data_IF_220554608362
#
_entry.id   IF_220554608362
#
_cell.length_a   1.000
_cell.length_b   1.000
_cell.length_c   1.000
_cell.angle_alpha   90.00
_cell.angle_beta   90.00
_cell.angle_gamma   90.00
#
_symmetry.space_group_name_H-M   'P 1'
#
loop_
_entity.id
_entity.type
_entity.pdbx_description
1 polymer ?
#
# COMPACT_ATOMS: atom_id res chain seq x y z
N UNK A 1 18.44 1.43 15.98
CA UNK A 1 18.19 0.81 16.69
C UNK A 1 17.89 1.44 17.81
N UNK A 2 16.99 1.73 18.98
CA UNK A 2 16.67 1.89 20.13
C UNK A 2 16.94 0.63 20.77
N UNK A 3 17.83 0.17 21.81
CA UNK A 3 17.80 -0.78 22.78
C UNK A 3 16.52 -0.96 23.47
N UNK A 4 15.92 -1.94 23.30
CA UNK A 4 14.40 -2.31 23.68
C UNK A 4 15.59 -2.84 25.28
N UNK A 5 15.37 -1.62 26.43
CA UNK A 5 15.73 -1.89 27.49
C UNK A 5 14.86 -3.13 28.40
N UNK A 6 14.74 -4.00 28.69
CA UNK A 6 14.14 -5.42 29.71
C UNK A 6 14.60 -4.58 30.78
N UNK A 7 13.68 -4.95 31.74
CA UNK A 7 13.55 -4.70 33.30
C UNK A 7 12.90 -6.36 33.76
N UNK A 8 14.14 -7.06 33.70
CA UNK A 8 13.41 -8.73 34.51
C UNK A 8 12.06 -8.63 35.43
N UNK A 9 12.13 -7.41 36.14
CA UNK A 9 10.68 -7.60 36.88
C UNK A 9 9.36 -7.25 36.21
N UNK A 10 9.69 -7.09 35.21
CA UNK A 10 7.94 -6.69 34.31
C UNK A 10 7.86 -8.02 33.78
N UNK A 11 8.51 -9.37 33.67
CA UNK A 11 8.25 -10.55 32.69
C UNK A 11 8.13 -11.33 34.17
N UNK A 12 7.21 -12.30 33.72
CA UNK A 12 6.11 -13.39 34.64
C UNK A 12 6.82 -14.97 33.77
N UNK A 13 7.55 -15.64 34.45
CA UNK A 13 7.94 -16.96 34.04
C UNK A 13 6.77 -18.02 34.71
N UNK A 14 6.71 -18.73 34.06
CA UNK A 14 6.33 -20.16 34.64
C UNK A 14 7.03 -21.34 34.25
N UNK A 15 7.83 -21.88 35.74
CA UNK A 15 8.37 -22.81 35.57
C UNK A 15 7.62 -23.73 36.04
N UNK A 16 7.56 -25.47 34.99
CA UNK A 16 6.83 -26.45 35.71
C UNK A 16 7.35 -27.87 35.45
N UNK A 17 7.78 -28.09 36.85
CA UNK A 17 7.77 -29.67 37.19
C UNK A 17 7.83 -30.54 38.52
N UNK A 18 7.33 -31.74 38.05
CA UNK A 18 6.93 -32.63 38.72
C UNK A 18 7.62 -32.59 40.12
N UNK A 19 9.43 -32.42 40.10
CA UNK A 19 10.08 -32.27 41.13
C UNK A 19 10.69 -31.26 41.91
N UNK A 20 9.88 -30.93 43.37
CA UNK A 20 9.93 -29.59 43.79
C UNK A 20 11.23 -29.66 44.15
N UNK A 21 12.20 -30.06 43.76
CA UNK A 21 13.91 -29.93 44.52
C UNK A 21 14.08 -29.00 42.59
N UNK A 22 13.54 -29.37 41.96
CA UNK A 22 13.55 -28.42 40.33
C UNK A 22 13.00 -27.67 40.39
N UNK A 23 11.96 -27.10 40.93
CA UNK A 23 11.30 -26.03 40.76
C UNK A 23 11.78 -24.73 41.85
N UNK A 24 12.61 -25.63 43.16
CA UNK A 24 12.84 -24.83 44.23
C UNK A 24 14.30 -24.05 43.57
N UNK A 25 15.14 -25.02 43.03
CA UNK A 25 16.37 -24.48 41.93
C UNK A 25 15.87 -23.44 40.52
N UNK A 26 15.13 -23.94 40.12
CA UNK A 26 14.47 -23.03 39.00
C UNK A 26 13.98 -21.34 39.60
N UNK A 27 13.18 -21.44 40.88
CA UNK A 27 12.60 -20.12 41.11
C UNK A 27 13.86 -19.29 42.01
N UNK A 28 14.96 -20.15 42.38
CA UNK A 28 16.34 -19.75 43.24
C UNK A 28 16.99 -19.08 42.73
N UNK A 29 17.17 -19.65 41.06
CA UNK A 29 18.18 -18.84 40.01
C UNK A 29 17.48 -17.84 39.36
N UNK A 30 15.84 -17.85 38.98
CA UNK A 30 15.42 -16.80 38.31
C UNK A 30 15.11 -15.75 39.18
N UNK A 31 14.70 -16.11 40.35
CA UNK A 31 14.57 -14.50 41.32
C UNK A 31 15.55 -14.08 41.45
N UNK A 32 16.86 -14.62 41.69
CA UNK A 32 18.34 -13.86 41.47
C UNK A 32 18.52 -13.04 40.17
N UNK A 33 18.05 -13.56 39.01
CA UNK A 33 18.23 -12.66 38.11
C UNK A 33 16.73 -11.44 37.85
N UNK A 34 15.71 -11.38 39.11
CA UNK A 34 14.63 -10.43 39.03
C UNK A 34 13.70 -11.10 37.99
N UNK A 35 13.13 -11.90 37.83
CA UNK A 35 11.65 -12.52 37.04
C UNK A 35 11.23 -12.62 38.13
N UNK A 36 9.83 -12.04 37.33
CA UNK A 36 8.96 -13.08 38.54
C UNK A 36 8.87 -14.34 38.21
N UNK A 37 8.33 -15.49 38.83
CA UNK A 37 8.25 -16.71 39.14
C UNK A 37 7.16 -17.17 39.96
N UNK A 38 5.84 -17.80 38.75
CA UNK A 38 4.93 -18.94 39.13
C UNK A 38 5.33 -20.07 38.56
N UNK A 39 5.11 -21.45 39.31
CA UNK A 39 5.58 -22.21 39.63
C UNK A 39 4.00 -23.17 39.21
N UNK A 40 4.41 -24.74 38.61
CA UNK A 40 3.35 -25.54 38.86
C UNK A 40 3.76 -27.08 38.76
N UNK A 41 3.15 -28.33 39.58
CA UNK A 41 4.27 -29.18 39.83
C UNK A 41 3.16 -30.64 39.12
N UNK A 42 2.67 -29.89 37.48
CA UNK A 42 1.98 -30.84 36.74
C UNK A 42 1.27 -30.05 35.97
N UNK A 43 1.19 -30.97 34.51
CA UNK A 43 0.75 -30.46 33.20
C UNK A 43 -0.83 -29.38 33.41
N UNK A 44 -1.54 -30.34 34.64
CA UNK A 44 -2.97 -29.48 34.35
C UNK A 44 -2.35 -28.21 34.86
N UNK A 45 -1.65 -28.13 36.01
CA UNK A 45 -1.59 -27.21 37.31
C UNK A 45 -1.69 -26.04 35.98
N UNK A 46 0.11 -26.51 35.49
CA UNK A 46 -0.01 -25.77 34.04
C UNK A 46 -0.69 -25.02 33.30
N UNK A 47 -1.52 -25.56 32.90
CA UNK A 47 -2.55 -25.27 31.63
C UNK A 47 -3.61 -24.43 32.25
N UNK A 48 -3.97 -23.92 33.52
CA UNK A 48 -4.72 -23.27 34.52
C UNK A 48 -3.81 -21.65 34.75
N UNK A 49 -2.85 -22.01 34.91
CA UNK A 49 -1.94 -21.15 35.38
C UNK A 49 -1.42 -20.39 34.19
N UNK A 50 -1.26 -20.76 32.84
CA UNK A 50 -1.12 -20.21 32.21
C UNK A 50 -2.66 -19.34 31.80
N UNK A 51 -3.62 -20.14 31.57
CA UNK A 51 -5.37 -19.47 31.78
C UNK A 51 -5.13 -18.16 32.70
N UNK A 52 -4.72 -18.27 33.38
CA UNK A 52 -5.28 -17.14 34.62
C UNK A 52 -4.05 -15.94 34.93
N UNK A 53 -2.83 -16.47 34.06
CA UNK A 53 -1.80 -15.33 34.44
C UNK A 53 -1.29 -14.73 33.36
N UNK A 54 -1.13 -15.77 31.87
CA UNK A 54 -0.49 -15.55 30.53
C UNK A 54 0.73 -14.92 30.84
N UNK A 55 1.71 -15.94 31.44
CA UNK A 55 3.73 -15.94 31.56
C UNK A 55 3.86 -15.38 30.09
N UNK A 56 4.98 -14.61 29.95
CA UNK A 56 5.88 -14.21 29.08
C UNK A 56 6.87 -15.19 28.62
N UNK A 57 7.07 -16.03 29.73
CA UNK A 57 7.40 -17.21 28.82
C UNK A 57 7.68 -18.71 29.52
N UNK A 58 7.60 -20.12 29.92
CA UNK A 58 7.59 -21.10 30.14
C UNK A 58 8.34 -22.18 30.06
N UNK A 59 9.11 -22.18 30.93
CA UNK A 59 10.00 -23.95 31.63
C UNK A 59 9.32 -25.03 31.69
N UNK A 60 9.35 -25.41 30.87
CA UNK A 60 8.32 -27.19 30.73
C UNK A 60 9.02 -28.35 31.12
N UNK A 61 9.16 -28.70 31.96
CA UNK A 61 9.50 -30.17 32.17
C UNK A 61 8.95 -31.28 31.17
N UNK A 62 9.66 -32.68 30.21
CA UNK A 62 8.86 -33.10 29.66
C UNK A 62 8.51 -34.32 30.04
N UNK A 63 8.96 -34.87 30.82
CA UNK A 63 8.59 -36.34 31.24
C UNK A 63 7.91 -36.00 32.95
N UNK A 64 6.42 -35.80 32.73
CA UNK A 64 5.63 -35.43 33.99
C UNK A 64 4.70 -36.58 34.17
N UNK A 65 3.77 -36.83 35.14
CA UNK A 65 2.95 -38.40 35.28
C UNK A 65 1.45 -37.35 35.02
N UNK A 66 0.41 -38.17 33.99
CA UNK A 66 -0.53 -37.42 33.52
C UNK A 66 -0.58 -36.70 32.47
N UNK A 67 -0.03 -35.32 32.53
CA UNK A 67 0.02 -34.87 31.71
C UNK A 67 1.56 -34.62 30.91
N UNK A 68 2.10 -35.08 30.02
CA UNK A 68 3.56 -34.92 29.76
C UNK A 68 4.05 -33.57 29.04
N UNK A 69 4.61 -32.62 29.04
CA UNK A 69 5.36 -31.90 28.23
C UNK A 69 4.80 -30.87 27.29
N UNK A 70 4.85 -32.67 26.03
CA UNK A 70 4.39 -32.49 25.02
C UNK A 70 3.18 -32.24 24.39
N UNK A 71 2.26 -32.83 25.24
CA UNK A 71 0.78 -32.72 25.00
C UNK A 71 0.29 -31.61 25.66
N UNK A 72 0.92 -30.69 27.24
CA UNK A 72 0.94 -29.42 27.40
C UNK A 72 1.06 -28.51 26.30
N UNK A 73 1.95 -28.57 25.49
CA UNK A 73 2.67 -27.57 24.26
C UNK A 73 1.89 -27.60 23.13
N UNK A 74 1.25 -29.11 22.97
CA UNK A 74 0.41 -28.96 22.05
C UNK A 74 -0.74 -28.26 21.93
N UNK A 75 -1.46 -28.20 23.63
CA UNK A 75 -2.70 -27.56 23.65
C UNK A 75 -2.40 -26.09 24.11
N UNK A 76 -1.08 -25.58 24.76
CA UNK A 76 -0.69 -24.43 24.23
C UNK A 76 -0.71 -23.69 22.52
N UNK A 77 -0.33 -24.05 22.10
CA UNK A 77 0.12 -24.00 20.41
C UNK A 77 -1.40 -24.04 19.60
N UNK A 78 -2.18 -25.06 20.15
CA UNK A 78 -3.64 -25.17 19.84
C UNK A 78 -4.49 -23.82 20.31
N UNK A 79 -4.34 -23.13 21.12
CA UNK A 79 -5.03 -21.82 21.60
C UNK A 79 -4.71 -20.76 21.02
N UNK A 80 -4.89 -19.61 19.95
CA UNK A 80 -4.86 -18.77 19.56
C UNK A 80 -4.25 -17.42 20.81
N UNK A 81 -4.71 -17.53 22.16
CA UNK A 81 -4.52 -16.62 23.15
C UNK A 81 -2.83 -17.05 23.91
N UNK A 82 -2.89 -18.12 23.93
CA UNK A 82 -1.37 -18.67 24.04
C UNK A 82 -0.45 -19.49 23.39
N UNK A 83 -0.30 -19.14 21.76
CA UNK A 83 0.16 -19.92 20.89
C UNK A 83 1.85 -19.27 20.82
N UNK A 84 1.41 -17.71 20.83
CA UNK A 84 3.01 -16.60 21.01
C UNK A 84 3.62 -17.45 22.04
N UNK A 85 3.06 -17.91 23.75
CA UNK A 85 4.07 -17.91 24.44
C UNK A 85 5.64 -18.88 24.36
N UNK A 86 6.47 -18.00 24.20
CA UNK A 86 7.70 -18.69 24.14
C UNK A 86 8.13 -19.86 25.30
N UNK A 87 8.11 -21.38 24.64
CA UNK A 87 8.20 -22.57 25.77
C UNK A 87 9.55 -22.84 25.46
N UNK A 88 10.38 -22.77 26.42
CA UNK A 88 11.97 -24.19 26.59
C UNK A 88 11.58 -25.06 27.61
N UNK A 89 12.08 -26.07 27.06
CA UNK A 89 11.96 -27.75 27.22
C UNK A 89 13.17 -27.70 28.65
N UNK A 90 12.76 -28.15 29.86
CA UNK A 90 13.50 -28.61 30.42
C UNK A 90 13.56 -30.46 29.91
N UNK A 91 14.68 -30.75 30.00
CA UNK A 91 14.71 -32.32 29.48
C UNK A 91 16.24 -33.27 29.99
N UNK A 92 16.23 -34.06 30.70
CA UNK A 92 16.99 -34.63 30.52
C UNK A 92 17.48 -36.09 29.45
N UNK A 93 17.06 -36.26 28.46
CA UNK A 93 16.33 -36.48 26.69
C UNK A 93 18.08 -35.88 26.31
N UNK A 94 19.60 -36.99 26.22
CA UNK A 94 20.14 -36.67 25.02
C UNK A 94 20.11 -37.56 23.59
N UNK A 95 18.62 -37.97 23.16
CA UNK A 95 18.32 -37.83 21.92
C UNK A 95 18.43 -37.09 20.75
N UNK A 96 18.93 -37.00 20.11
CA UNK A 96 18.85 -35.48 19.26
C UNK A 96 17.21 -35.90 18.56
N UNK A 97 16.38 -37.22 18.65
CA UNK A 97 15.09 -37.34 18.16
C UNK A 97 13.71 -36.82 18.85
N UNK A 98 14.10 -36.15 20.40
CA UNK A 98 13.11 -35.96 21.25
C UNK A 98 13.67 -34.50 21.06
N UNK A 99 14.76 -34.07 20.49
CA UNK A 99 14.91 -32.19 20.43
C UNK A 99 14.03 -32.24 19.42
N UNK A 100 14.35 -32.64 18.28
CA UNK A 100 13.24 -32.29 16.75
C UNK A 100 12.31 -32.70 16.91
N UNK A 101 11.52 -33.68 17.90
CA UNK A 101 10.33 -33.96 17.89
C UNK A 101 9.75 -32.54 18.70
N UNK A 102 10.14 -32.25 19.81
CA UNK A 102 10.18 -30.72 20.33
C UNK A 102 9.69 -29.39 19.59
N UNK A 103 10.59 -29.52 18.61
CA UNK A 103 10.54 -28.13 18.03
C UNK A 103 9.85 -28.15 17.12
N UNK A 104 9.24 -29.52 16.27
CA UNK A 104 8.26 -29.38 14.86
C UNK A 104 6.75 -29.39 15.76
N UNK A 105 6.53 -29.82 17.41
CA UNK A 105 5.65 -29.28 18.15
C UNK A 105 5.30 -27.63 18.09
N UNK A 106 6.68 -26.73 18.02
CA UNK A 106 6.47 -25.42 18.60
C UNK A 106 7.02 -24.90 19.49
N UNK A 107 7.72 -25.78 20.47
CA UNK A 107 9.14 -25.69 21.36
C UNK A 107 9.58 -24.01 21.05
N UNK A 108 10.04 -23.57 21.59
CA UNK A 108 10.96 -22.55 21.26
C UNK A 108 12.56 -22.56 21.52
N UNK A 109 12.52 -23.25 22.33
CA UNK A 109 14.08 -24.03 22.89
C UNK A 109 14.09 -24.78 23.76
N UNK A 110 15.18 -25.65 24.34
CA UNK A 110 15.02 -26.64 24.90
C UNK A 110 16.83 -26.29 25.68
N UNK A 111 16.64 -26.53 27.15
CA UNK A 111 17.64 -27.34 28.37
C UNK A 111 17.69 -27.75 28.51
N UNK A 112 19.09 -28.76 28.78
CA UNK A 112 19.40 -30.50 29.51
C UNK A 112 19.71 -29.76 30.35
N UNK A 113 19.14 -31.02 31.38
CA UNK A 113 18.96 -31.54 32.75
C UNK A 113 20.38 -32.64 32.85
N UNK A 114 21.71 -32.15 34.31
CA UNK A 114 21.22 -30.79 35.04
C UNK A 114 21.71 -29.65 34.35
N UNK A 115 21.00 -28.36 34.43
CA UNK A 115 21.69 -26.98 33.54
C UNK A 115 22.66 -26.48 33.99
N UNK A 116 22.88 -25.72 33.57
CA UNK A 116 23.88 -24.57 34.14
C UNK A 116 23.22 -23.15 33.90
N UNK A 117 23.46 -22.78 35.14
CA UNK A 117 22.65 -21.49 35.64
C UNK A 117 22.80 -20.41 34.91
N UNK A 118 23.97 -20.19 34.10
CA UNK A 118 23.94 -18.83 33.41
C UNK A 118 23.50 -19.60 31.87
N UNK A 119 23.82 -20.75 31.28
CA UNK A 119 22.61 -20.98 30.25
C UNK A 119 21.64 -20.76 30.25
N UNK A 120 20.51 -21.52 31.87
CA UNK A 120 19.53 -20.93 32.06
C UNK A 120 18.86 -19.74 31.59
N UNK A 121 19.53 -18.30 32.30
CA UNK A 121 19.37 -16.89 32.09
C UNK A 121 19.47 -16.80 30.53
N UNK A 122 20.95 -16.87 30.26
CA UNK A 122 21.28 -16.44 29.03
C UNK A 122 19.86 -16.65 27.91
N UNK A 123 19.30 -18.13 28.04
CA UNK A 123 18.00 -19.08 27.34
C UNK A 123 17.08 -17.80 27.37
N UNK A 124 16.53 -17.81 28.64
CA UNK A 124 15.36 -17.37 29.25
C UNK A 124 15.19 -15.94 28.64
N UNK A 125 16.51 -15.05 28.95
CA UNK A 125 16.50 -13.84 28.78
C UNK A 125 16.67 -13.24 27.33
N UNK A 126 17.05 -14.01 26.49
CA UNK A 126 17.01 -14.31 24.89
C UNK A 126 15.38 -14.28 24.40
N UNK A 127 15.23 -15.37 24.79
CA UNK A 127 13.72 -15.83 24.21
C UNK A 127 12.50 -14.26 24.99
N UNK A 128 12.43 -14.07 26.30
CA UNK A 128 11.85 -12.78 26.60
C UNK A 128 11.97 -11.71 25.57
N UNK A 129 13.06 -11.67 25.24
CA UNK A 129 13.66 -10.18 24.56
C UNK A 129 13.13 -10.23 22.89
N UNK A 130 13.32 -11.71 22.52
CA UNK A 130 12.48 -11.96 21.37
C UNK A 130 10.82 -11.81 21.25
N UNK A 131 10.42 -12.13 22.33
CA UNK A 131 8.84 -12.07 22.36
C UNK A 131 8.55 -10.72 22.96
N UNK A 132 9.11 -9.87 23.43
CA UNK A 132 9.10 -8.33 23.47
C UNK A 132 9.10 -7.57 22.56
N UNK A 133 10.15 -7.61 21.87
CA UNK A 133 10.49 -7.22 20.48
C UNK A 133 9.73 -7.67 19.13
N UNK A 134 9.19 -8.81 18.88
CA UNK A 134 7.71 -9.31 18.53
C UNK A 134 6.54 -8.22 18.58
N UNK A 135 6.05 -8.36 19.71
CA UNK A 135 4.99 -7.73 20.73
C UNK A 135 4.75 -6.20 20.01
N UNK A 136 6.13 -5.63 20.25
CA UNK A 136 6.85 -4.26 20.28
C UNK A 136 6.12 -3.83 18.60
N UNK A 137 6.39 -4.71 17.59
CA UNK A 137 6.90 -4.39 16.41
C UNK A 137 5.61 -4.80 15.77
N UNK A 138 4.72 -5.85 16.76
CA UNK A 138 2.92 -5.59 15.90
C UNK A 138 2.43 -4.46 16.55
N UNK A 139 2.17 -4.46 17.61
CA UNK A 139 1.69 -2.80 18.40
C UNK A 139 1.96 -1.87 17.63
N UNK A 140 3.30 -1.30 16.64
CA UNK A 140 3.89 -0.04 16.18
C UNK A 140 2.97 -0.24 14.64
N UNK A 141 3.04 -1.34 14.66
CA UNK A 141 2.13 -2.00 13.12
C UNK A 141 0.71 -1.09 13.24
N UNK A 142 0.24 -1.71 13.93
CA UNK A 142 -1.17 -1.17 14.29
C UNK A 142 -1.51 0.09 14.50
N UNK A 143 -0.94 0.57 15.61
CA UNK A 143 -0.56 2.07 15.49
C UNK A 143 -0.27 3.09 14.12
N UNK A 144 0.39 2.43 13.43
CA UNK A 144 0.89 2.97 11.91
C UNK A 144 -0.44 2.66 11.41
N UNK A 145 -1.26 1.87 11.52
CA UNK A 145 -2.28 1.10 10.42
C UNK A 145 -3.38 2.52 10.82
N UNK A 146 -3.49 2.73 12.17
CA UNK A 146 -4.77 3.22 12.51
C UNK A 146 -4.83 4.67 12.14
N UNK A 147 -2.95 5.47 12.29
CA UNK A 147 -2.73 6.53 11.56
C UNK A 147 -3.01 6.98 10.70
N UNK A 148 -2.48 6.14 9.32
CA UNK A 148 -2.85 5.88 7.80
C UNK A 148 -3.94 5.95 7.85
N UNK A 149 -5.07 4.68 8.54
CA UNK A 149 -6.57 5.21 7.98
C UNK A 149 -7.40 6.14 8.45
N UNK A 150 -6.68 7.07 9.80
CA UNK A 150 -7.22 8.00 10.07
C UNK A 150 -6.85 9.25 9.35
N UNK A 151 -6.05 9.22 8.89
CA UNK A 151 -5.29 10.39 7.65
C UNK A 151 -6.13 10.16 6.38
N UNK A 152 -6.04 8.77 5.66
CA UNK A 152 -6.68 9.01 4.38
C UNK A 152 -8.43 9.29 4.47
N UNK A 153 -8.93 8.67 6.01
CA UNK A 153 -10.47 9.18 6.24
C UNK A 153 -10.65 11.14 5.87
N UNK A 154 -9.53 11.39 6.95
CA UNK A 154 -9.23 12.94 6.57
C UNK A 154 -9.62 13.79 5.61
N UNK A 155 -8.66 12.78 4.18
CA UNK A 155 -8.19 13.44 3.12
C UNK A 155 -9.54 13.17 2.38
N UNK A 156 -10.57 12.01 2.60
CA UNK A 156 -11.93 12.16 1.86
C UNK A 156 -12.51 12.73 2.31
N UNK A 157 -12.17 13.21 3.34
CA UNK A 157 -13.75 14.01 3.63
C UNK A 157 -13.47 15.57 3.31
N UNK A 158 -12.36 16.32 3.61
CA UNK A 158 -11.78 17.55 3.22
C UNK A 158 -12.47 17.57 1.61
N UNK A 159 -11.84 16.62 0.34
CA UNK A 159 -11.71 16.85 -0.55
C UNK A 159 -13.79 16.80 -1.42
N UNK A 160 -13.74 15.92 -0.52
CA UNK A 160 -15.68 15.71 -0.70
C UNK A 160 -16.08 17.48 -0.22
N UNK A 161 -16.09 17.67 0.65
CA UNK A 161 -16.17 19.18 1.44
C UNK A 161 -16.14 20.25 0.83
N UNK A 162 -14.91 20.62 -0.07
CA UNK A 162 -14.67 21.02 -0.63
C UNK A 162 -15.09 20.82 -2.14
N UNK A 163 -14.87 19.85 -2.59
CA UNK A 163 -15.80 19.80 -3.99
C UNK A 163 -17.26 20.76 -4.25
N UNK A 164 -18.03 20.00 -3.30
CA UNK A 164 -19.46 21.19 -3.65
C UNK A 164 -19.28 22.35 -3.41
N UNK A 165 -18.84 23.25 -2.83
CA UNK A 165 -18.62 25.02 -3.53
C UNK A 165 -17.83 25.07 -4.43
N UNK A 166 -16.75 24.60 -4.98
CA UNK A 166 -16.28 24.54 -5.97
C UNK A 166 -16.62 24.40 -7.26
N UNK A 167 -17.26 23.58 -7.19
CA UNK A 167 -18.69 22.94 -8.38
C UNK A 167 -19.37 23.97 -8.83
N UNK A 168 -19.88 24.66 -7.19
CA UNK A 168 -21.00 25.93 -7.31
C UNK A 168 -19.82 26.94 -8.21
N UNK A 169 -18.86 27.33 -7.53
CA UNK A 169 -18.18 28.22 -8.03
C UNK A 169 -17.69 28.23 -9.95
N UNK A 170 -17.26 27.12 -10.36
CA UNK A 170 -17.04 26.64 -11.00
C UNK A 170 -18.36 27.10 -12.49
N UNK A 171 -19.92 26.80 -11.99
CA UNK A 171 -21.17 26.72 -12.30
C UNK A 171 -21.32 27.98 -12.81
N UNK A 172 -21.01 28.72 -11.70
CA UNK A 172 -21.77 30.04 -11.72
C UNK A 172 -20.41 30.82 -12.78
N UNK A 173 -19.23 30.68 -12.61
CA UNK A 173 -18.25 31.33 -13.55
C UNK A 173 -18.54 31.04 -14.86
N UNK A 174 -18.87 29.70 -15.19
CA UNK A 174 -19.43 29.10 -16.93
C UNK A 174 -20.39 29.85 -17.12
N UNK A 175 -21.83 30.08 -16.36
CA UNK A 175 -22.75 30.87 -16.67
C UNK A 175 -22.47 32.29 -16.94
N UNK A 176 -21.90 32.44 -16.06
CA UNK A 176 -21.35 34.26 -16.67
C UNK A 176 -20.36 34.12 -17.59
N UNK A 177 -19.72 33.53 -18.05
CA UNK A 177 -18.61 33.57 -19.18
C UNK A 177 -19.37 33.31 -20.42
N UNK A 178 -20.60 32.37 -20.26
CA UNK A 178 -21.69 31.95 -21.67
C UNK A 178 -22.45 33.05 -21.97
N UNK A 179 -23.21 33.59 -20.72
CA UNK A 179 -24.21 34.76 -21.06
C UNK A 179 -23.69 36.13 -20.99
N UNK A 180 -22.28 36.66 -20.34
CA UNK A 180 -21.70 37.66 -21.16
C UNK A 180 -20.79 37.67 -22.42
N UNK A 181 -20.82 39.21 -22.37
CA UNK A 181 -19.48 39.02 -24.09
C UNK A 181 -18.78 40.50 -23.07
N UNK A 182 -17.30 40.28 -24.36
CA UNK A 182 -16.30 42.10 -23.70
C UNK A 182 -17.21 43.23 -23.60
N UNK A 183 -17.77 43.29 -25.11
CA UNK A 183 -19.30 44.36 -25.12
C UNK A 183 -19.87 44.37 -24.05
N UNK A 184 -20.32 43.67 -23.49
CA UNK A 184 -21.32 44.11 -22.19
C UNK A 184 -20.35 44.23 -20.81
N UNK A 185 -19.44 43.94 -20.36
CA UNK A 185 -18.85 44.15 -19.39
C UNK A 185 -17.61 44.71 -19.71
N UNK A 186 -17.22 44.95 -20.65
CA UNK A 186 -15.68 45.79 -20.79
C UNK A 186 -14.41 44.66 -20.81
N UNK A 187 -13.86 44.85 -21.59
CA UNK A 187 -12.29 43.75 -22.10
C UNK A 187 -12.19 43.05 -20.69
N UNK A 188 -11.54 44.13 -19.68
CA UNK A 188 -10.50 43.62 -18.56
C UNK A 188 -11.73 42.63 -17.19
N UNK A 189 -13.10 43.21 -17.69
CA UNK A 189 -13.98 42.16 -16.69
C UNK A 189 -13.84 40.81 -17.63
N UNK A 190 -14.34 40.90 -18.75
CA UNK A 190 -14.29 39.71 -19.21
C UNK A 190 -12.94 38.77 -19.10
N UNK A 191 -12.05 39.40 -19.03
CA UNK A 191 -10.49 38.83 -18.64
C UNK A 191 -11.07 38.35 -17.16
N UNK A 192 -10.88 38.94 -16.52
CA UNK A 192 -11.50 38.44 -14.98
C UNK A 192 -12.42 37.54 -14.80
N UNK A 193 -13.65 37.54 -15.43
CA UNK A 193 -14.27 36.37 -15.28
C UNK A 193 -13.71 35.21 -16.33
N UNK A 194 -13.40 34.72 -17.50
CA UNK A 194 -12.58 33.64 -17.96
C UNK A 194 -11.35 33.48 -17.28
N UNK A 195 -10.93 34.12 -16.46
CA UNK A 195 -9.60 33.55 -15.64
C UNK A 195 -10.37 32.92 -14.09
N UNK A 196 -10.84 33.73 -13.55
CA UNK A 196 -11.99 32.93 -12.76
C UNK A 196 -12.56 31.75 -12.81
N UNK A 197 -12.88 31.77 -14.38
CA UNK A 197 -13.26 30.37 -14.71
C UNK A 197 -12.57 29.22 -14.53
N UNK A 198 -11.35 29.47 -15.07
CA UNK A 198 -9.98 28.54 -15.51
C UNK A 198 -9.49 28.10 -14.25
N UNK A 199 -9.54 28.87 -12.73
CA UNK A 199 -9.00 29.01 -11.55
C UNK A 199 -10.09 27.97 -10.74
N UNK A 200 -11.29 28.06 -11.24
CA UNK A 200 -12.59 27.38 -10.21
C UNK A 200 -12.42 26.02 -11.30
N UNK A 201 -11.97 25.94 -12.35
CA UNK A 201 -11.54 24.69 -13.16
C UNK A 201 -10.62 24.01 -12.76
N UNK A 202 -9.55 24.11 -12.48
CA UNK A 202 -8.34 23.86 -11.95
C UNK A 202 -8.42 22.98 -10.67
N UNK A 203 -8.92 24.40 -10.03
CA UNK A 203 -9.38 23.60 -8.61
C UNK A 203 -9.84 22.66 -8.49
N UNK A 204 -11.66 22.56 -9.19
CA UNK A 204 -12.22 21.26 -9.26
C UNK A 204 -11.63 19.98 -9.65
N UNK A 205 -10.87 20.16 -10.52
CA UNK A 205 -9.96 19.50 -11.36
C UNK A 205 -8.64 18.24 -10.10
N UNK A 206 -7.91 19.27 -9.64
CA UNK A 206 -7.09 19.37 -8.31
C UNK A 206 -7.87 18.12 -7.31
N UNK A 207 -8.66 18.69 -6.85
CA UNK A 207 -9.96 18.08 -5.82
C UNK A 207 -10.26 16.62 -5.97
N UNK A 208 -10.70 16.36 -7.23
CA UNK A 208 -11.16 15.25 -8.09
C UNK A 208 -10.22 14.30 -7.74
N UNK A 209 -8.68 14.54 -8.50
CA UNK A 209 -8.01 13.85 -8.44
C UNK A 209 -7.18 13.47 -7.19
N UNK A 210 -7.06 14.28 -6.19
CA UNK A 210 -7.09 14.10 -4.75
C UNK A 210 -8.03 12.81 -4.29
N UNK A 211 -9.15 13.19 -4.58
CA UNK A 211 -10.32 11.91 -3.90
C UNK A 211 -10.16 10.47 -4.91
N UNK A 212 -9.67 10.91 -6.01
CA UNK A 212 -9.23 9.12 -7.00
C UNK A 212 -7.74 8.68 -6.02
N UNK A 213 -7.09 9.86 -5.94
CA UNK A 213 -5.71 9.36 -5.32
C UNK A 213 -5.99 8.78 -4.00
N UNK A 214 -6.36 9.30 -3.02
CA UNK A 214 -6.79 9.07 -1.59
C UNK A 214 -7.73 7.39 -1.83
N UNK A 215 -8.76 7.24 -2.46
CA UNK A 215 -9.54 6.40 -2.58
C UNK A 215 -9.04 4.90 -3.44
N UNK A 216 -8.10 5.46 -3.75
CA UNK A 216 -6.72 4.44 -4.46
C UNK A 216 -5.57 4.21 -3.48
N UNK A 217 -5.31 4.84 -2.73
CA UNK A 217 -4.42 4.57 -1.76
C UNK A 217 -4.97 3.31 -0.43
N UNK A 218 -6.21 3.61 -0.20
CA UNK A 218 -7.24 2.87 0.22
C UNK A 218 -7.67 1.40 -0.19
N UNK A 219 -7.21 0.92 -1.20
CA UNK A 219 -7.94 -0.43 -1.78
C UNK A 219 -8.88 0.18 -1.73
N UNK A 220 -10.24 0.84 -1.50
CA UNK A 220 -11.41 1.13 -1.35
C UNK A 220 -12.07 1.85 -2.55
N UNK A 221 -11.24 1.41 -4.21
CA UNK A 221 -11.49 1.85 -5.13
C UNK A 221 -11.98 0.46 -5.57
N UNK A 222 -13.53 0.44 -5.96
CA UNK A 222 -14.24 -0.78 -6.24
C UNK A 222 -13.80 -0.38 -7.92
N UNK A 223 -12.93 -1.75 -7.92
CA UNK A 223 -12.52 -1.10 -9.85
C UNK A 223 -12.94 -2.51 -9.99
N UNK A 224 -14.08 -2.07 -11.47
CA UNK A 224 -15.16 -3.10 -12.15
C UNK A 224 -14.03 -3.25 -13.39
N UNK A 225 -13.59 -4.01 -13.42
CA UNK A 225 -12.95 -4.52 -14.76
C UNK A 225 -13.92 -5.46 -15.61
N UNK A 226 -13.75 -5.30 -17.16
CA UNK A 226 -14.91 -5.59 -18.08
C UNK A 226 -13.96 -5.67 -19.33
N UNK A 227 -14.39 -6.39 -20.15
CA UNK A 227 -13.99 -6.97 -21.24
C UNK A 227 -14.29 -5.90 -22.36
N UNK A 228 -13.27 -5.19 -23.11
CA UNK A 228 -13.93 -4.07 -23.76
C UNK A 228 -13.04 -3.63 -25.22
N UNK A 229 -13.36 -2.84 -26.12
CA UNK A 229 -12.12 -2.58 -26.81
C UNK A 229 -11.86 -0.74 -26.47
N UNK A 230 -10.79 -0.85 -26.41
CA UNK A 230 -9.99 -0.16 -25.91
C UNK A 230 -9.66 1.46 -26.70
N UNK A 231 -9.99 0.81 -28.33
CA UNK A 231 -9.76 1.82 -29.04
C UNK A 231 -11.30 2.64 -29.38
N UNK A 232 -12.19 2.17 -29.04
CA UNK A 232 -13.28 3.02 -28.72
C UNK A 232 -12.97 3.92 -27.25
N UNK A 233 -12.61 3.32 -26.08
CA UNK A 233 -12.73 3.95 -25.21
C UNK A 233 -11.80 4.75 -25.08
N UNK A 234 -10.47 4.56 -25.58
CA UNK A 234 -9.23 6.11 -25.96
C UNK A 234 -9.72 7.12 -26.51
N UNK A 235 -10.29 6.77 -27.80
CA UNK A 235 -11.18 7.66 -29.18
C UNK A 235 -12.04 8.65 -28.25
N UNK A 236 -13.10 7.84 -27.67
CA UNK A 236 -14.44 8.82 -26.90
C UNK A 236 -13.42 9.63 -25.29
N UNK A 237 -13.07 9.13 -24.94
CA UNK A 237 -11.85 9.94 -24.21
C UNK A 237 -11.37 11.08 -24.52
N UNK A 238 -10.08 10.77 -25.41
CA UNK A 238 -9.67 11.89 -26.17
C UNK A 238 -10.89 13.00 -26.90
N UNK A 239 -11.70 12.58 -27.63
CA UNK A 239 -12.34 13.31 -28.55
C UNK A 239 -13.07 14.52 -27.23
N UNK A 240 -13.39 14.29 -26.28
CA UNK A 240 -13.94 15.46 -25.16
C UNK A 240 -13.12 16.72 -25.00
N UNK A 241 -11.80 16.70 -25.59
CA UNK A 241 -10.69 17.19 -25.50
C UNK A 241 -10.75 18.27 -27.34
N UNK A 242 -11.11 18.07 -27.99
CA UNK A 242 -11.38 18.45 -29.24
C UNK A 242 -11.40 19.82 -29.01
N UNK A 243 -12.83 20.14 -28.81
CA UNK A 243 -12.81 21.67 -28.56
C UNK A 243 -11.74 22.43 -27.91
N UNK A 244 -11.32 21.88 -26.70
CA UNK A 244 -10.33 22.40 -26.31
C UNK A 244 -9.08 23.02 -27.12
N UNK A 245 -8.87 21.90 -27.85
CA UNK A 245 -7.82 21.87 -28.10
C UNK A 245 -7.80 23.05 -29.07
N UNK A 246 -8.78 22.89 -30.22
CA UNK A 246 -9.46 24.23 -31.15
C UNK A 246 -9.45 25.25 -31.00
N UNK A 247 -9.33 25.77 -29.31
CA UNK A 247 -9.79 26.79 -28.85
C UNK A 247 -8.22 27.54 -28.99
N UNK A 248 -7.21 26.71 -28.87
CA UNK A 248 -5.45 26.96 -28.72
C UNK A 248 -5.21 26.57 -30.23
N UNK A 249 -6.21 26.48 -30.97
CA UNK A 249 -5.50 26.23 -32.36
C UNK A 249 -4.38 24.75 -32.71
N UNK A 250 -4.80 23.91 -31.53
CA UNK A 250 -3.59 22.76 -31.58
C UNK A 250 -4.95 21.96 -32.27
N UNK A 251 -3.43 20.90 -33.41
CA UNK A 251 -4.38 20.12 -34.04
C UNK A 251 -4.28 18.55 -33.38
N UNK A 252 -5.29 18.18 -33.22
CA UNK A 252 -5.55 16.53 -32.69
C UNK A 252 -5.47 15.30 -33.79
N UNK A 253 -4.52 14.82 -34.03
CA UNK A 253 -4.17 13.22 -35.30
C UNK A 253 -4.73 11.85 -34.15
N UNK A 254 -5.38 11.11 -34.47
CA UNK A 254 -5.75 9.81 -34.01
C UNK A 254 -5.02 8.69 -35.19
N UNK A 255 -4.29 7.64 -34.62
CA UNK A 255 -3.40 6.56 -35.15
C UNK A 255 -4.24 5.56 -34.52
N UNK A 256 -5.17 5.02 -34.72
CA UNK A 256 -6.08 4.09 -34.11
C UNK A 256 -6.36 3.27 -34.70
N UNK A 257 -6.09 1.86 -35.01
CA UNK A 257 -5.90 1.06 -36.65
C UNK A 257 -7.05 0.06 -36.49
N UNK A 258 -7.64 -0.38 -35.20
CA UNK A 258 -9.16 -1.02 -34.95
C UNK A 258 -9.20 -1.44 -33.77
N UNK A 259 -10.54 -2.08 -33.51
CA UNK A 259 -10.84 -2.37 -32.34
C UNK A 259 -9.99 -3.77 -31.85
N UNK A 260 -9.40 -3.10 -30.05
CA UNK A 260 -8.28 -4.27 -29.65
C UNK A 260 -8.82 -4.03 -28.10
N UNK A 261 -9.29 -6.00 -28.08
CA UNK A 261 -9.67 -6.13 -26.84
C UNK A 261 -9.25 -6.56 -25.64
N UNK A 262 -9.37 -5.56 -24.51
CA UNK A 262 -8.54 -5.57 -23.14
C UNK A 262 -9.54 -6.13 -22.14
N UNK A 263 -8.82 -6.16 -20.95
CA UNK A 263 -9.78 -6.39 -19.38
C UNK A 263 -9.86 -5.46 -18.75
N UNK A 264 -10.06 -4.19 -18.45
CA UNK A 264 -9.18 -3.17 -17.81
C UNK A 264 -11.00 -2.47 -17.07
N UNK A 265 -10.64 -1.86 -16.07
CA UNK A 265 -11.56 -0.79 -16.00
C UNK A 265 -11.67 0.59 -16.45
N UNK A 266 -12.71 0.61 -17.16
CA UNK A 266 -13.02 1.73 -18.47
C UNK A 266 -12.92 3.18 -17.45
N UNK A 267 -13.36 3.46 -16.57
CA UNK A 267 -13.44 4.83 -15.78
C UNK A 267 -11.71 4.93 -15.60
N UNK A 268 -11.07 4.09 -15.27
CA UNK A 268 -9.87 4.61 -14.74
C UNK A 268 -9.36 4.99 -16.39
N UNK A 269 -9.36 4.21 -17.84
CA UNK A 269 -8.54 4.05 -18.38
C UNK A 269 -9.04 5.74 -18.74
N UNK A 270 -10.15 6.03 -18.57
CA UNK A 270 -10.71 7.43 -19.22
C UNK A 270 -10.35 8.90 -18.29
N UNK A 271 -9.83 8.46 -16.62
CA UNK A 271 -9.42 8.53 -15.86
C UNK A 271 -7.78 9.34 -16.25
N UNK A 272 -6.95 8.10 -17.32
CA UNK A 272 -5.65 8.16 -17.75
C UNK A 272 -5.62 9.06 -18.74
N UNK A 273 -6.41 9.01 -19.31
CA UNK A 273 -6.77 10.02 -20.83
C UNK A 273 -7.25 11.24 -20.71
N UNK A 274 -7.84 11.43 -19.64
CA UNK A 274 -8.25 13.01 -19.47
C UNK A 274 -7.13 13.82 -18.74
N UNK A 275 -5.95 13.16 -17.86
CA UNK A 275 -4.94 13.41 -17.49
C UNK A 275 -3.80 14.17 -18.56
N UNK A 276 -3.53 12.67 -19.14
CA UNK A 276 -2.57 12.76 -20.43
C UNK A 276 -2.90 13.97 -21.56
N UNK A 277 -4.39 13.87 -21.85
CA UNK A 277 -4.85 14.78 -23.14
C UNK A 277 -4.59 16.26 -22.25
N UNK A 278 -5.14 16.57 -21.19
CA UNK A 278 -5.18 17.80 -20.47
C UNK A 278 -3.58 18.68 -20.43
N UNK A 279 -2.52 17.41 -20.18
CA UNK A 279 -1.14 17.96 -19.97
C UNK A 279 -0.59 18.19 -21.71
N UNK A 280 -1.00 17.56 -22.48
CA UNK A 280 -0.71 17.32 -23.27
C UNK A 280 -1.28 18.84 -24.73
N UNK A 281 -2.11 19.35 -24.11
CA UNK A 281 -2.74 20.72 -24.49
C UNK A 281 -2.18 21.41 -23.71
N UNK A 282 -1.97 21.48 -22.44
CA UNK A 282 -1.28 22.45 -21.85
C UNK A 282 0.02 22.79 -22.01
N UNK A 283 1.00 21.72 -22.14
CA UNK A 283 2.17 21.98 -22.89
C UNK A 283 2.48 22.29 -24.17
N UNK A 284 1.67 22.12 -25.24
CA UNK A 284 1.29 22.29 -26.37
C UNK A 284 1.56 23.95 -26.61
N UNK A 285 2.49 24.53 -27.87
CA UNK A 285 2.10 25.70 -28.15
C UNK A 285 1.01 26.01 -29.05
N UNK A 286 0.54 27.15 -29.01
CA UNK A 286 -0.32 27.63 -30.37
C UNK A 286 0.21 26.92 -31.76
N UNK A 287 -1.21 26.79 -32.21
CA UNK A 287 -0.79 26.34 -33.89
C UNK A 287 -0.07 25.14 -33.38
N UNK A 288 0.16 24.00 -32.54
CA UNK A 288 1.21 22.84 -32.70
C UNK A 288 -0.02 21.61 -32.69
N UNK A 289 0.28 20.76 -32.72
CA UNK A 289 -0.46 19.78 -32.82
C UNK A 289 0.00 18.34 -31.78
N UNK A 290 -0.75 17.09 -31.58
CA UNK A 290 -1.07 16.30 -30.98
C UNK A 290 -1.23 15.19 -31.16
N UNK A 291 -0.66 14.13 -31.17
CA UNK A 291 -1.25 12.17 -31.89
C UNK A 291 -1.28 11.45 -30.71
N UNK A 292 -2.43 10.85 -30.53
CA UNK A 292 -3.38 9.72 -30.07
C UNK A 292 -2.67 8.44 -30.65
N UNK A 293 -2.22 7.59 -30.48
CA UNK A 293 -1.68 6.35 -31.10
C UNK A 293 -2.24 5.47 -29.98
N UNK A 294 -2.66 3.69 -30.56
CA UNK A 294 -2.83 2.92 -29.75
C UNK A 294 -2.25 1.62 -30.90
N UNK A 295 -1.58 0.88 -30.28
CA UNK A 295 -0.81 -0.67 -30.64
C UNK A 295 -1.37 -1.42 -30.15
N UNK A 296 -1.70 -2.89 -30.77
CA UNK A 296 -1.51 -4.11 -30.31
C UNK A 296 -0.41 -4.68 -30.05
N UNK A 297 -0.93 -5.52 -28.91
CA UNK A 297 1.02 -6.44 -28.58
C UNK A 297 0.38 -7.37 -28.39
N UNK A 298 1.10 -8.93 -28.48
CA UNK A 298 0.67 -10.05 -27.44
C UNK A 298 -0.08 -9.80 -25.75
N UNK A 299 0.67 -8.93 -25.38
CA UNK A 299 0.41 -9.29 -23.95
C UNK A 299 -0.37 -7.82 -23.91
N UNK A 300 -0.23 -6.77 -23.92
CA UNK A 300 -0.66 -5.48 -23.79
C UNK A 300 -0.97 -4.78 -25.07
N UNK A 301 -2.18 -3.78 -24.66
CA UNK A 301 -2.52 -2.71 -25.47
C UNK A 301 -1.45 -0.88 -25.09
N UNK A 302 -1.01 -0.68 -26.00
CA UNK A 302 -0.02 0.35 -25.96
C UNK A 302 -0.56 1.75 -26.07
N UNK A 303 -0.93 2.09 -25.62
CA UNK A 303 -1.05 3.74 -25.88
C UNK A 303 -0.40 4.65 -25.55
N UNK A 304 -0.25 5.97 -26.41
CA UNK A 304 0.39 6.89 -26.54
C UNK A 304 -0.24 8.00 -26.87
N UNK A 305 -0.06 8.93 -26.00
CA UNK A 305 -0.53 10.24 -26.37
C UNK A 305 1.43 11.54 -26.04
N UNK A 306 1.21 11.71 -27.68
CA UNK A 306 2.54 11.89 -28.25
C UNK A 306 2.24 13.86 -28.28
N UNK A 307 2.82 15.04 -27.68
CA UNK A 307 2.61 16.52 -27.72
C UNK A 307 4.29 16.46 -28.91
N UNK A 308 4.00 17.88 -30.02
CA UNK A 308 4.94 18.82 -29.66
C UNK A 308 5.50 20.16 -29.14
N UNK A 309 5.02 19.79 -28.00
CA UNK A 309 5.06 21.04 -27.06
C UNK A 309 6.50 21.79 -26.43
N UNK A 310 6.93 22.21 -25.47
CA UNK A 310 7.88 22.97 -24.79
C UNK A 310 8.75 21.37 -24.64
N UNK A 311 8.74 19.98 -24.29
CA UNK A 311 9.26 19.19 -23.85
C UNK A 311 10.02 19.29 -22.46
N UNK A 312 10.60 18.02 -21.61
CA UNK A 312 10.69 17.62 -20.75
C UNK A 312 12.03 18.02 -20.53
N UNK A 313 13.38 18.55 -19.43
CA UNK A 313 14.54 18.49 -19.33
C UNK A 313 14.96 17.14 -19.10
N UNK A 314 15.82 16.14 -19.58
CA UNK A 314 16.63 14.99 -19.09
C UNK A 314 16.40 14.55 -17.63
N UNK A 315 16.94 15.42 -16.98
CA UNK A 315 16.85 15.96 -15.29
C UNK A 315 16.03 15.63 -14.94
N UNK A 316 14.77 16.09 -14.74
CA UNK A 316 13.36 15.94 -14.61
C UNK A 316 12.73 15.19 -15.02
N UNK A 317 12.51 13.89 -16.07
CA UNK A 317 12.12 12.83 -16.43
C UNK A 317 12.05 11.83 -14.93
N UNK A 318 12.92 11.56 -14.43
CA UNK A 318 12.67 10.52 -13.05
C UNK A 318 12.26 10.92 -12.00
N UNK A 319 11.87 12.32 -12.22
CA UNK A 319 11.79 13.29 -10.64
C UNK A 319 10.08 13.02 -10.92
N UNK A 320 9.28 13.52 -12.44
CA UNK A 320 8.14 13.19 -12.95
C UNK A 320 7.34 11.67 -12.47
N UNK A 321 8.17 10.75 -12.33
CA UNK A 321 7.54 9.47 -12.04
C UNK A 321 8.07 9.36 -10.18
N UNK A 322 8.59 9.94 -9.47
CA UNK A 322 8.85 9.84 -8.05
C UNK A 322 7.41 10.24 -7.59
N UNK A 323 7.12 9.24 -6.50
CA UNK A 323 5.58 9.59 -5.58
C UNK A 323 6.32 10.38 -4.62
N UNK A 324 7.62 10.67 -4.39
CA UNK A 324 8.08 11.31 -3.08
C UNK A 324 8.38 12.48 -3.42
N UNK A 325 8.15 13.25 -4.79
CA UNK A 325 8.96 14.58 -5.33
C UNK A 325 7.54 15.37 -6.28
N UNK A 326 7.41 16.67 -5.72
CA UNK A 326 6.09 16.89 -6.04
C UNK A 326 6.60 17.90 -7.19
N UNK A 327 7.03 17.65 -8.20
CA UNK A 327 7.60 18.50 -9.54
C UNK A 327 6.63 19.45 -10.34
N UNK A 328 6.60 20.18 -10.32
CA UNK A 328 5.41 21.18 -11.18
C UNK A 328 5.77 21.91 -12.21
N UNK A 329 5.37 22.28 -13.48
CA UNK A 329 6.19 23.24 -14.59
C UNK A 329 5.04 24.35 -15.23
N UNK A 330 5.16 25.17 -15.23
CA UNK A 330 4.13 26.09 -15.82
C UNK A 330 4.02 25.87 -17.37
N UNK A 331 2.90 25.60 -17.34
CA UNK A 331 1.51 25.87 -18.75
C UNK A 331 2.48 26.59 -19.96
N UNK A 332 2.24 26.48 -21.33
CA UNK A 332 2.55 27.50 -22.56
C UNK A 332 1.29 28.80 -22.05
N UNK A 333 0.88 28.55 -21.44
CA UNK A 333 -0.10 30.17 -20.67
C UNK A 333 -0.45 29.85 -19.31
N UNK A 334 0.94 29.64 -18.91
CA UNK A 334 0.69 30.17 -17.37
C UNK A 334 0.20 29.30 -16.69
N UNK A 335 -0.39 28.17 -17.00
CA UNK A 335 -1.37 27.18 -16.19
C UNK A 335 -0.38 26.70 -15.45
N UNK A 336 -0.68 26.58 -13.94
CA UNK A 336 0.05 25.80 -12.92
C UNK A 336 -0.41 24.54 -12.67
N UNK A 337 0.34 23.48 -12.49
CA UNK A 337 0.26 21.79 -12.64
C UNK A 337 0.28 21.72 -10.72
N UNK A 338 -0.68 20.68 -10.66
CA UNK A 338 -0.92 19.87 -9.38
C UNK A 338 0.38 18.57 -9.23
N UNK A 339 1.07 18.58 -9.73
CA UNK A 339 1.80 17.41 -9.74
C UNK A 339 1.61 15.95 -9.39
N UNK A 340 0.12 16.05 -9.44
CA UNK A 340 -0.47 14.94 -8.83
C UNK A 340 -1.36 13.74 -9.91
N UNK A 341 -1.34 14.56 -11.44
CA UNK A 341 -2.04 14.22 -12.31
C UNK A 341 -1.18 12.91 -12.92
N UNK A 342 0.06 12.51 -12.76
CA UNK A 342 0.82 11.68 -13.29
C UNK A 342 0.70 10.67 -12.25
N UNK A 343 0.85 11.07 -11.21
CA UNK A 343 1.68 9.93 -9.92
C UNK A 343 0.05 8.78 -9.92
N UNK A 344 -1.35 9.70 -10.08
CA UNK A 344 -2.62 9.10 -10.21
C UNK A 344 -2.78 8.17 -12.07
N UNK A 345 -2.15 8.70 -13.26
CA UNK A 345 -1.80 7.95 -14.50
C UNK A 345 -0.88 6.57 -13.84
N UNK A 346 0.02 6.65 -13.28
CA UNK A 346 0.97 5.58 -12.80
C UNK A 346 0.05 4.74 -11.98
N UNK A 347 -0.90 4.68 -11.01
CA UNK A 347 -1.60 4.05 -10.00
C UNK A 347 -2.61 3.31 -10.80
N UNK A 348 -3.17 4.04 -11.67
CA UNK A 348 -4.32 3.59 -12.11
C UNK A 348 -4.06 2.66 -13.10
N UNK A 349 -3.01 3.38 -13.86
CA UNK A 349 -2.13 1.74 -15.06
C UNK A 349 -1.86 0.81 -14.46
N UNK A 350 -1.03 0.84 -13.67
CA UNK A 350 -0.60 -0.25 -12.67
C UNK A 350 -1.91 -1.48 -12.38
N UNK A 351 -2.82 -0.71 -11.80
CA UNK A 351 -4.38 -1.74 -11.56
C UNK A 351 -4.53 -2.14 -12.40
N UNK A 352 -4.57 -1.63 -13.69
CA UNK A 352 -5.14 -2.37 -15.21
C UNK A 352 -3.68 -3.53 -15.46
N UNK A 353 -2.91 -3.38 -14.68
CA UNK A 353 -1.85 -4.17 -15.00
C UNK A 353 -0.74 -4.02 -16.06
N UNK A 354 -0.46 -2.75 -16.54
CA UNK A 354 0.17 -1.89 -17.12
C UNK A 354 1.11 -0.76 -16.21
N UNK A 355 2.08 -0.42 -17.03
CA UNK A 355 3.16 0.66 -16.88
C UNK A 355 3.21 1.98 -17.96
N UNK A 356 3.69 2.81 -17.19
CA UNK A 356 4.00 4.27 -17.58
C UNK A 356 5.87 4.16 -18.19
N UNK A 357 5.71 4.86 -19.48
CA UNK A 357 6.83 5.05 -19.45
C UNK A 357 7.06 7.03 -19.99
N UNK A 358 7.98 7.18 -20.07
CA UNK A 358 8.09 9.39 -20.76
C UNK A 358 9.07 9.06 -21.74
N UNK A 359 8.79 9.31 -23.00
CA UNK A 359 9.95 9.56 -23.94
C UNK A 359 9.72 11.32 -23.88
N UNK A 360 10.78 12.21 -23.84
CA UNK A 360 10.93 13.77 -23.93
C UNK A 360 12.51 14.35 -24.17
N UNK A 361 12.25 15.04 -25.35
CA UNK A 361 13.22 16.40 -25.10
C UNK A 361 13.45 17.42 -25.67
N UNK A 362 13.63 18.30 -24.56
CA UNK A 362 13.14 20.05 -24.55
C UNK A 362 13.27 20.77 -25.92
N UNK A 363 12.19 21.09 -25.67
CA UNK A 363 11.94 22.31 -27.26
C UNK A 363 11.68 21.03 -28.00
N UNK A 364 11.29 19.84 -28.49
CA UNK A 364 11.23 18.57 -29.36
C UNK A 364 9.55 17.87 -28.85
N UNK A 365 8.75 18.30 -27.61
CA UNK A 365 8.18 17.59 -26.87
C UNK A 365 8.14 16.36 -26.39
N UNK A 366 7.08 15.74 -25.93
CA UNK A 366 6.73 14.49 -24.81
C UNK A 366 5.95 13.55 -25.39
N UNK A 367 6.36 12.20 -25.19
CA UNK A 367 5.78 10.86 -25.38
C UNK A 367 5.10 10.51 -24.15
N UNK A 368 4.00 10.49 -23.49
CA UNK A 368 3.41 9.55 -22.51
C UNK A 368 3.18 8.35 -23.05
N UNK A 369 3.44 7.09 -22.95
CA UNK A 369 3.02 6.09 -23.47
C UNK A 369 2.54 5.22 -21.78
N UNK A 370 1.24 4.39 -22.02
CA UNK A 370 1.19 3.16 -21.02
C UNK A 370 0.19 2.20 -21.99
N UNK A 371 0.19 1.45 -20.57
CA UNK A 371 0.70 -0.39 -21.33
C UNK A 371 -1.15 -0.74 -20.81
N UNK A 372 -1.98 -1.50 -21.28
CA UNK A 372 -3.24 -2.03 -20.46
C UNK A 372 -3.15 -3.26 -20.98
N UNK A 373 -3.05 -4.43 -19.72
CA UNK A 373 -2.91 -6.06 -19.58
C UNK A 373 -4.12 -6.15 -20.73
N UNK A 374 -3.63 -7.18 -21.59
CA UNK A 374 -4.83 -8.21 -22.15
C UNK A 374 -6.05 -8.87 -21.36
N UNK A 375 -4.97 -9.33 -20.58
CA UNK A 375 -5.58 -10.70 -19.62
C UNK A 375 -5.18 -10.15 -18.04
N UNK A 376 -5.98 -10.10 -16.70
CA UNK A 376 -5.19 -9.75 -15.88
C UNK A 376 -4.10 -11.36 -15.71
N UNK A 377 -3.45 -10.74 -14.70
CA UNK A 377 -2.29 -11.96 -13.84
C UNK A 377 -2.88 -12.91 -13.02
N UNK A 378 -4.06 -12.74 -12.20
CA UNK A 378 -4.93 -13.74 -11.47
C UNK A 378 -5.42 -14.76 -12.65
N UNK A 379 -5.86 -14.10 -13.59
CA UNK A 379 -6.13 -15.28 -14.75
C UNK A 379 -5.70 -15.93 -15.39
N UNK A 380 -4.20 -15.42 -15.59
CA UNK A 380 -3.02 -16.49 -16.30
C UNK A 380 -2.73 -17.63 -15.35
N UNK A 381 -2.69 -17.09 -14.07
CA UNK A 381 -2.62 -18.56 -12.92
C UNK A 381 -4.11 -18.93 -12.90
N UNK A 382 -5.20 -19.09 -12.90
CA UNK A 382 -5.83 -20.02 -12.93
C UNK A 382 -6.01 -20.90 -14.61
N UNK A 383 -5.82 -20.08 -15.32
CA UNK A 383 -6.03 -20.97 -16.62
C UNK A 383 -4.56 -21.80 -17.37
N UNK A 384 -3.25 -21.37 -16.57
CA UNK A 384 -2.00 -22.46 -16.33
C UNK A 384 -2.35 -23.39 -15.67
N UNK A 385 -3.03 -23.66 -14.54
CA UNK A 385 -3.60 -24.24 -13.08
C UNK A 385 -4.89 -25.53 -14.61
N UNK A 386 -5.43 -24.80 -14.57
CA UNK A 386 -6.27 -25.84 -15.76
C UNK A 386 -5.95 -26.73 -16.97
N UNK A 387 -4.55 -25.49 -17.41
CA UNK A 387 -3.84 -26.14 -18.90
C UNK A 387 -3.00 -27.81 -18.16
N UNK A 388 -2.65 -27.70 -17.20
CA UNK A 388 -2.07 -28.75 -16.74
C UNK A 388 -2.33 -29.38 -15.84
N UNK A 389 -3.67 -30.18 -16.55
CA UNK A 389 -4.23 -31.45 -15.78
C UNK A 389 -4.60 -32.26 -17.25
#
# INVERSE_FOLDING_TARGET
MKNIALNPEDYTILAVDDITTNIMLLKAVLSRAKYKIVTASGGFEALQKVAELNPDLILLDIMMPDLDGYEVLKRLKANPAHEDIPVIFLTALHNPEDIVKGFKFGASDYISKPFNHEELITRVAHHIYLAAAQRTILQQRDELQETVEARDKMYSVIAHDLRSPIGTLKMVFNMLSINLTAGQVGEDNFEMLSMGNNIAESTFMLLDNLLKWTKSQIGRMNTVFQEVDISEVVLFASKMFDTVAQVKNIGVEYDIPGPITVHCDVDMVKTIMRNLMSNAIKYTKEGGHIIISVRDTPSHAVIAVRDFGIGIKEEDIPKLLNPEIHHTTYGTKNEEGSGLGLQLVQDLTRRNGGEVTIESKEGEGSTFTFTIAKRQPAQEKADEATAGI
#
